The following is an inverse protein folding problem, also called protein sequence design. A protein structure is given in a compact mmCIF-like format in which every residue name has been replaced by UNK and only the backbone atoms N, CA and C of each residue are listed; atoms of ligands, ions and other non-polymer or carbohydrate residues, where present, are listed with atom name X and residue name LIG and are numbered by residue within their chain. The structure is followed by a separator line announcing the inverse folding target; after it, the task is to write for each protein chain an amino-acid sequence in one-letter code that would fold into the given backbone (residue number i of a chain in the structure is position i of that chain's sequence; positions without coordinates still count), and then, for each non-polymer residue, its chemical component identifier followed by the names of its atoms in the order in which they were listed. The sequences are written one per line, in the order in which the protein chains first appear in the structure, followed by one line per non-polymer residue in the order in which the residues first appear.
data_IF_416369065499
#
_entry.id   IF_416369065499
#
_cell.length_a   1.000
_cell.length_b   1.000
_cell.length_c   1.000
_cell.angle_alpha   90.00
_cell.angle_beta   90.00
_cell.angle_gamma   90.00
#
_symmetry.space_group_name_H-M   'P 1'
#
loop_
_entity.id
_entity.type
_entity.pdbx_description
1 polymer ?
#
# COMPACT_ATOMS: atom_id res chain seq x y z
N UNK A 1 -6.32 7.19 34.48
CA UNK A 1 -6.72 6.48 33.16
C UNK A 1 -7.68 5.13 34.16
N UNK A 2 -8.75 4.81 33.90
CA UNK A 2 -9.17 3.56 34.39
C UNK A 2 -8.63 2.39 33.86
N UNK A 3 -8.68 0.89 34.81
CA UNK A 3 -8.51 0.16 34.24
C UNK A 3 -8.87 -0.55 32.89
N UNK A 4 -10.36 -0.85 32.82
CA UNK A 4 -10.90 -0.89 31.55
C UNK A 4 -10.58 -0.03 30.06
N UNK A 5 -9.58 1.52 30.26
CA UNK A 5 -9.16 1.46 29.02
C UNK A 5 -7.83 1.03 28.67
N UNK A 6 -7.16 0.56 30.02
CA UNK A 6 -5.83 0.28 29.94
C UNK A 6 -5.92 -0.96 29.34
N UNK A 7 -7.12 -2.36 29.64
CA UNK A 7 -7.23 -3.64 28.76
C UNK A 7 -7.88 -3.46 27.15
N UNK A 8 -8.38 -2.20 27.28
CA UNK A 8 -8.85 -1.97 25.99
C UNK A 8 -7.87 -1.52 24.38
N UNK A 9 -7.15 -0.57 25.47
CA UNK A 9 -5.65 -0.88 24.51
C UNK A 9 -5.09 -1.58 24.22
N UNK A 10 -4.64 -2.48 25.30
CA UNK A 10 -3.55 -3.71 25.32
C UNK A 10 -4.71 -5.08 24.44
N UNK A 11 -5.19 -4.94 24.25
CA UNK A 11 -5.81 -6.07 23.16
C UNK A 11 -6.23 -5.17 21.75
N UNK A 12 -6.21 -4.31 21.54
CA UNK A 12 -6.73 -3.97 20.21
C UNK A 12 -5.71 -2.57 19.74
N UNK A 13 -4.53 -2.70 20.54
CA UNK A 13 -3.32 -2.30 19.56
C UNK A 13 -2.84 -2.30 18.45
N UNK A 14 -3.58 -3.82 17.68
CA UNK A 14 -3.25 -3.86 16.22
C UNK A 14 -3.93 -2.86 15.51
N UNK A 15 -5.19 -2.32 15.53
CA UNK A 15 -5.68 -1.33 14.95
C UNK A 15 -4.87 0.33 14.71
N UNK A 16 -4.29 -0.03 15.59
CA UNK A 16 -3.30 1.36 15.67
C UNK A 16 -2.44 1.35 14.09
N UNK A 17 -1.99 -0.06 13.70
CA UNK A 17 -1.17 -0.45 12.59
C UNK A 17 -1.67 -0.81 11.72
N UNK A 18 -2.85 -1.25 12.03
CA UNK A 18 -4.21 -1.79 10.70
C UNK A 18 -4.84 -0.84 9.77
N UNK A 19 -4.38 0.51 9.91
CA UNK A 19 -5.19 1.61 9.22
C UNK A 19 -6.70 1.59 9.26
N UNK A 20 -7.11 1.44 10.63
CA UNK A 20 -8.87 1.80 10.89
C UNK A 20 -8.71 3.12 10.43
N UNK A 21 -9.57 3.52 9.66
CA UNK A 21 -9.25 5.22 9.26
C UNK A 21 -8.99 6.57 10.18
N UNK A 22 -8.31 6.99 9.38
CA UNK A 22 -7.76 8.64 10.64
C UNK A 22 -8.97 9.09 11.46
N UNK A 23 -9.89 8.90 10.59
CA UNK A 23 -11.38 9.41 11.51
C UNK A 23 -12.09 8.53 12.85
N UNK A 24 -12.04 7.15 12.33
CA UNK A 24 -12.37 6.06 12.92
C UNK A 24 -11.10 6.18 14.58
N UNK A 25 -10.13 6.09 14.35
CA UNK A 25 -9.15 5.99 15.37
C UNK A 25 -9.21 7.20 16.04
N UNK A 26 -9.51 8.50 15.41
CA UNK A 26 -9.90 9.81 16.11
C UNK A 26 -11.22 9.69 17.32
N UNK A 27 -11.89 9.44 16.59
CA UNK A 27 -13.26 8.90 17.59
C UNK A 27 -12.85 8.25 18.46
N UNK A 28 -12.33 7.05 17.97
CA UNK A 28 -11.94 5.72 19.34
C UNK A 28 -11.57 6.13 20.28
N UNK A 29 -11.29 4.75 21.49
CA UNK A 29 -10.94 4.67 22.71
C UNK A 29 -9.68 4.98 22.43
N UNK A 30 -8.85 4.47 21.14
CA UNK A 30 -7.22 4.64 20.36
C UNK A 30 -7.04 5.80 20.38
N UNK A 31 -7.58 7.19 20.47
CA UNK A 31 -7.10 7.93 20.18
C UNK A 31 -5.73 9.01 20.68
N UNK A 32 -6.00 8.45 21.67
CA UNK A 32 -4.49 9.05 22.46
C UNK A 32 -3.46 8.30 21.74
N UNK A 33 -2.98 6.89 22.02
CA UNK A 33 -2.11 6.17 21.16
C UNK A 33 -1.85 6.26 20.35
N UNK A 34 -2.74 6.55 19.26
CA UNK A 34 -2.90 7.02 18.01
C UNK A 34 -1.89 8.62 17.39
N UNK A 35 -2.27 9.51 18.46
CA UNK A 35 -1.72 10.28 18.44
C UNK A 35 -0.32 10.71 18.66
N UNK A 36 -0.30 9.90 19.77
CA UNK A 36 1.57 9.26 20.31
C UNK A 36 1.88 8.97 19.24
N UNK A 37 1.71 7.49 18.45
CA UNK A 37 2.06 6.88 17.19
C UNK A 37 2.56 8.24 16.32
N UNK A 38 1.14 8.93 15.81
CA UNK A 38 1.58 10.04 14.80
C UNK A 38 2.72 11.12 14.92
N UNK A 39 2.69 11.18 15.99
CA UNK A 39 4.12 12.38 16.23
C UNK A 39 5.48 11.79 16.33
N UNK A 40 5.71 10.39 16.94
CA UNK A 40 6.71 10.00 16.83
C UNK A 40 6.52 9.54 15.88
N UNK A 41 6.51 9.00 14.44
CA UNK A 41 6.78 9.20 12.83
C UNK A 41 6.81 10.27 12.65
N UNK A 42 6.46 11.64 12.69
CA UNK A 42 6.89 12.79 12.27
C UNK A 42 7.92 13.13 12.54
N UNK A 43 8.19 13.22 14.27
CA UNK A 43 9.50 13.94 14.23
C UNK A 43 10.71 12.54 15.04
N UNK A 44 10.17 11.42 15.05
CA UNK A 44 10.99 10.23 15.87
C UNK A 44 10.77 10.17 17.32
N UNK A 45 12.14 9.83 18.03
CA UNK A 45 11.76 9.81 19.24
C UNK A 45 11.83 11.05 20.40
N UNK A 46 10.99 11.06 20.72
CA UNK A 46 10.85 12.26 22.02
C UNK A 46 10.62 12.12 23.07
N UNK A 47 11.10 13.01 24.02
CA UNK A 47 10.79 13.01 25.45
C UNK A 47 9.56 12.96 25.79
N UNK A 48 9.11 12.04 27.10
CA UNK A 48 8.02 12.07 27.60
C UNK A 48 7.15 13.62 27.99
N UNK A 49 7.81 14.75 28.11
CA UNK A 49 7.31 15.66 28.53
C UNK A 49 7.36 16.40 27.22
N UNK A 50 8.02 16.39 26.39
CA UNK A 50 7.93 17.00 25.19
C UNK A 50 6.64 16.83 24.14
N UNK A 51 6.09 15.08 24.36
CA UNK A 51 5.01 14.31 24.13
C UNK A 51 3.96 15.11 24.80
N UNK A 52 3.85 15.60 26.12
CA UNK A 52 2.77 15.89 26.33
C UNK A 52 2.67 17.04 26.89
N UNK A 53 3.40 18.07 26.43
CA UNK A 53 3.44 19.67 25.94
C UNK A 53 2.73 19.83 24.42
N UNK A 54 3.30 18.87 23.50
CA UNK A 54 2.83 18.86 21.77
C UNK A 54 1.60 18.47 22.15
N UNK A 55 1.03 17.44 22.67
CA UNK A 55 -0.48 16.71 22.79
C UNK A 55 -1.46 17.16 23.73
N UNK A 56 -1.01 18.42 24.64
CA UNK A 56 -1.59 18.92 25.74
C UNK A 56 -1.98 17.51 26.58
N UNK A 57 -1.26 16.57 26.83
CA UNK A 57 -2.03 15.36 27.35
C UNK A 57 -0.99 15.31 28.78
N UNK A 58 -1.46 14.72 30.03
CA UNK A 58 -0.54 14.46 31.18
C UNK A 58 0.22 13.49 30.75
N UNK A 59 1.65 13.96 31.92
CA UNK A 59 2.62 13.28 31.25
C UNK A 59 2.58 11.80 31.48
N UNK A 60 1.46 11.55 32.82
CA UNK A 60 1.54 10.14 33.40
C UNK A 60 0.32 9.29 32.41
N UNK A 61 -0.48 9.73 31.97
CA UNK A 61 -1.47 8.75 30.68
C UNK A 61 -0.16 8.80 29.55
N UNK A 62 0.57 9.03 29.00
CA UNK A 62 1.76 9.26 27.85
C UNK A 62 2.82 8.05 28.48
N UNK A 63 3.00 7.95 29.68
CA UNK A 63 3.71 7.01 30.69
C UNK A 63 3.02 5.91 30.66
N UNK A 64 1.68 5.76 31.04
CA UNK A 64 1.03 4.40 31.36
C UNK A 64 0.88 3.46 29.33
N UNK A 65 -0.13 4.71 28.65
CA UNK A 65 0.07 3.85 27.43
C UNK A 65 1.55 3.84 26.43
N UNK A 66 2.61 4.41 26.97
CA UNK A 66 4.00 3.78 26.61
C UNK A 66 4.11 2.27 27.12
N UNK A 67 3.50 2.23 28.18
CA UNK A 67 4.06 0.71 29.23
C UNK A 67 3.46 0.12 28.31
N UNK A 68 1.72 -0.37 28.25
CA UNK A 68 0.97 -0.70 28.10
C UNK A 68 1.37 -1.19 26.73
N UNK A 69 1.83 -0.62 25.63
CA UNK A 69 2.48 -0.79 24.30
C UNK A 69 4.02 -1.19 24.35
N UNK A 70 4.57 -1.01 25.18
CA UNK A 70 5.89 -1.73 25.04
C UNK A 70 6.19 -2.77 24.61
N UNK A 71 7.13 -2.76 23.69
CA UNK A 71 7.71 -4.02 22.83
C UNK A 71 6.41 -4.43 21.58
N UNK A 72 5.16 -3.58 21.58
CA UNK A 72 4.63 -4.06 20.28
C UNK A 72 4.54 -2.14 19.54
N UNK A 73 4.28 -1.86 20.18
CA UNK A 73 4.37 0.03 19.47
C UNK A 73 5.41 0.86 19.51
N UNK A 74 5.80 1.16 21.18
CA UNK A 74 6.54 2.11 22.13
C UNK A 74 8.25 1.05 22.25
N UNK A 75 8.84 1.92 22.59
CA UNK A 75 9.85 1.06 22.90
C UNK A 75 10.12 2.97 24.07
N UNK A 76 10.86 2.53 25.68
CA UNK A 76 11.24 3.37 26.31
C UNK A 76 12.53 3.15 27.00
N UNK A 77 13.32 4.21 26.86
CA UNK A 77 14.74 4.41 27.47
C UNK A 77 15.09 5.62 28.11
N UNK A 78 15.12 4.92 29.13
CA UNK A 78 15.87 6.06 30.29
C UNK A 78 17.50 6.32 30.33
N UNK A 79 17.53 7.30 30.79
CA UNK A 79 18.72 7.84 30.99
C UNK A 79 19.56 7.16 31.66
N UNK A 80 20.65 6.69 32.05
CA UNK A 80 21.79 6.27 32.81
C UNK A 80 21.92 7.09 34.32
N UNK A 81 21.48 8.29 34.11
CA UNK A 81 21.28 9.27 35.13
C UNK A 81 20.14 9.08 35.88
N UNK A 82 20.07 9.88 37.05
CA UNK A 82 18.99 9.29 38.51
C UNK A 82 18.02 10.70 37.93
N UNK A 83 16.94 10.34 37.49
CA UNK A 83 16.55 11.48 37.30
C UNK A 83 16.25 11.72 35.68
N UNK A 84 16.78 11.18 34.89
CA UNK A 84 16.95 11.29 33.21
C UNK A 84 15.67 11.39 32.83
N UNK A 85 15.44 11.90 31.94
CA UNK A 85 13.92 12.13 31.17
C UNK A 85 13.95 10.81 30.55
N UNK A 86 12.87 10.27 30.56
CA UNK A 86 11.97 8.96 29.67
C UNK A 86 12.22 9.11 27.90
N UNK A 87 12.45 8.62 27.78
CA UNK A 87 12.48 9.04 26.24
C UNK A 87 11.68 7.80 25.42
N UNK A 88 10.47 8.03 24.64
CA UNK A 88 10.08 7.18 23.88
C UNK A 88 10.15 7.40 21.98
N UNK A 89 10.33 6.34 22.07
CA UNK A 89 10.48 5.85 20.32
C UNK A 89 9.59 4.74 20.05
N UNK A 90 9.49 4.73 18.37
CA UNK A 90 8.80 3.75 17.97
C UNK A 90 9.91 2.36 17.82
N UNK A 91 9.34 0.94 18.85
CA UNK A 91 9.55 -0.05 18.38
C UNK A 91 9.88 -0.75 16.65
N UNK A 92 10.90 -1.21 16.79
CA UNK A 92 11.39 -1.74 15.09
C UNK A 92 9.99 -2.52 14.74
N UNK A 93 9.89 -3.53 15.21
CA UNK A 93 8.61 -4.48 15.03
C UNK A 93 7.30 -3.37 14.38
N UNK A 94 7.06 -2.40 15.31
CA UNK A 94 6.26 -1.31 14.34
C UNK A 94 6.91 -0.70 13.51
N UNK A 95 7.62 0.25 13.13
CA UNK A 95 8.65 0.43 12.26
C UNK A 95 8.28 -0.32 10.86
N UNK A 96 8.78 -1.52 10.92
CA UNK A 96 8.68 -2.80 10.36
C UNK A 96 7.15 -3.28 9.46
N UNK A 97 6.34 -3.32 10.60
CA UNK A 97 4.88 -3.32 10.32
C UNK A 97 4.15 -2.36 9.36
N UNK A 98 4.68 -0.60 9.73
CA UNK A 98 3.97 0.48 9.02
C UNK A 98 4.92 0.61 7.79
N UNK A 99 5.72 0.30 7.15
CA UNK A 99 7.16 0.38 6.62
C UNK A 99 6.57 -0.41 5.59
N UNK A 100 6.39 -1.81 5.92
CA UNK A 100 5.97 -3.02 4.73
C UNK A 100 4.05 -2.57 4.26
N UNK A 101 3.51 -1.73 5.27
CA UNK A 101 2.00 -1.45 4.75
C UNK A 101 1.58 0.16 3.91
N UNK A 102 2.85 0.91 4.26
CA UNK A 102 2.62 2.22 3.60
C UNK A 102 3.03 2.34 2.19
N UNK A 103 3.71 0.39 1.79
CA UNK A 103 4.26 0.10 0.50
C UNK A 103 3.19 -0.54 0.36
N UNK A 104 1.82 -1.31 0.74
CA UNK A 104 0.43 -1.57 0.28
C UNK A 104 -0.64 -0.61 0.13
N UNK A 105 -0.37 0.60 0.64
CA UNK A 105 -1.48 1.61 0.31
C UNK A 105 -0.55 2.98 -0.61
N UNK A 106 0.65 2.56 -1.32
CA UNK A 106 1.23 3.26 -2.21
C UNK A 106 0.91 2.37 -3.70
N UNK A 107 0.21 1.47 -3.09
CA UNK A 107 -0.18 -0.09 -4.24
C UNK A 107 -1.91 0.24 -4.93
N UNK A 108 -2.07 1.41 -4.32
CA UNK A 108 -3.61 2.29 -5.06
C UNK A 108 -3.02 3.52 -5.31
N UNK A 109 -3.16 3.55 -6.95
CA UNK A 109 -2.18 4.23 -7.75
C UNK A 109 -3.81 5.19 -7.40
N UNK A 110 -3.07 6.91 -6.98
CA UNK A 110 -4.49 8.23 -7.25
C UNK A 110 -5.37 7.53 -8.23
N UNK A 111 -6.96 7.76 -8.20
CA UNK A 111 -8.09 7.36 -8.91
C UNK A 111 -7.48 8.06 -10.44
N UNK A 112 -6.90 6.86 -11.07
CA UNK A 112 -7.04 7.53 -13.06
C UNK A 112 -5.20 7.31 -13.16
N UNK A 113 -4.21 7.02 -12.37
CA UNK A 113 -3.12 6.99 -13.55
C UNK A 113 -3.10 6.89 -14.99
N UNK A 114 -2.26 7.22 -15.47
CA UNK A 114 -2.40 7.25 -16.87
C UNK A 114 -1.01 7.50 -17.45
N UNK A 115 -0.49 6.65 -18.35
CA UNK A 115 0.84 7.02 -18.47
C UNK A 115 0.75 6.31 -20.10
N UNK A 116 1.91 6.97 -20.85
CA UNK A 116 1.99 6.79 -22.56
C UNK A 116 3.26 5.52 -21.90
N UNK A 117 2.97 4.15 -22.69
CA UNK A 117 4.07 2.83 -22.79
C UNK A 117 3.66 1.93 -24.05
N UNK A 118 4.62 0.86 -24.74
CA UNK A 118 4.65 0.52 -25.51
C UNK A 118 4.34 -1.08 -24.50
N UNK A 119 3.22 -2.03 -24.95
CA UNK A 119 2.77 -3.06 -24.46
C UNK A 119 4.15 -4.20 -24.23
N UNK A 120 4.08 -5.19 -23.45
CA UNK A 120 4.91 -6.24 -23.06
C UNK A 120 4.31 -7.12 -24.54
N UNK A 121 5.27 -8.03 -24.54
CA UNK A 121 5.17 -8.64 -25.76
C UNK A 121 3.73 -9.42 -26.12
N UNK A 122 2.98 -9.58 -27.25
CA UNK A 122 2.30 -10.72 -27.61
C UNK A 122 1.56 -11.94 -26.83
N UNK A 123 3.05 -12.95 -26.92
CA UNK A 123 3.16 -14.16 -26.22
C UNK A 123 2.39 -14.29 -24.92
N UNK A 124 2.69 -13.22 -24.03
CA UNK A 124 2.01 -13.49 -23.06
C UNK A 124 0.78 -13.67 -22.85
N UNK A 125 -0.08 -13.36 -23.81
CA UNK A 125 -1.49 -12.59 -23.37
C UNK A 125 -2.40 -13.80 -24.69
N UNK A 126 -3.43 -13.97 -24.37
CA UNK A 126 -4.70 -14.28 -24.74
C UNK A 126 -5.99 -13.80 -25.03
N UNK A 127 -6.32 -13.63 -26.36
CA UNK A 127 -7.76 -12.82 -26.92
C UNK A 127 -9.05 -13.75 -25.99
N UNK A 128 -10.00 -12.82 -25.45
CA UNK A 128 -11.34 -12.99 -24.71
C UNK A 128 -12.06 -13.19 -25.69
N UNK A 129 -13.16 -13.49 -26.07
CA UNK A 129 -14.05 -14.01 -26.91
C UNK A 129 -14.81 -12.31 -25.93
N UNK A 130 -14.82 -11.41 -27.14
CA UNK A 130 -15.58 -10.00 -26.09
C UNK A 130 -17.11 -10.16 -27.38
N UNK A 131 -18.22 -9.63 -26.05
CA UNK A 131 -19.52 -9.74 -26.93
C UNK A 131 -20.17 -8.32 -26.98
N UNK A 132 -18.97 -7.29 -27.59
CA UNK A 132 -19.23 -6.18 -27.96
C UNK A 132 -18.14 -5.83 -28.67
N UNK A 133 -18.37 -5.33 -30.36
CA UNK A 133 -18.15 -5.56 -31.23
C UNK A 133 -16.76 -4.38 -31.22
N UNK A 134 -16.49 -3.37 -30.50
CA UNK A 134 -15.82 -2.42 -30.54
C UNK A 134 -14.68 -2.77 -29.63
N UNK A 135 -14.43 -3.49 -28.88
CA UNK A 135 -13.73 -3.73 -27.79
C UNK A 135 -12.88 -5.33 -27.49
N UNK A 136 -11.48 -5.20 -28.03
CA UNK A 136 -10.58 -6.42 -27.43
C UNK A 136 -10.07 -6.41 -26.75
N UNK A 137 -10.36 -7.30 -25.97
CA UNK A 137 -10.06 -8.08 -24.15
C UNK A 137 -9.11 -9.14 -24.57
N UNK A 138 -7.51 -8.83 -23.95
CA UNK A 138 -6.74 -9.91 -23.89
C UNK A 138 -6.30 -9.56 -22.49
N UNK A 139 -6.25 -11.44 -21.78
CA UNK A 139 -5.61 -11.71 -20.65
C UNK A 139 -4.41 -11.95 -20.22
N UNK A 140 -3.51 -12.07 -19.26
CA UNK A 140 -2.47 -12.58 -19.25
C UNK A 140 -2.77 -14.30 -18.97
N UNK A 141 -1.72 -14.67 -19.58
CA UNK A 141 -1.75 -16.50 -19.80
C UNK A 141 -1.50 -16.99 -18.29
N UNK A 142 -0.63 -16.44 -17.39
CA UNK A 142 -0.44 -16.74 -16.36
C UNK A 142 -1.42 -16.42 -15.42
N UNK A 143 -2.21 -15.49 -15.04
CA UNK A 143 -2.73 -14.49 -14.33
C UNK A 143 -3.70 -13.88 -15.13
N UNK A 144 -5.13 -14.19 -14.58
CA UNK A 144 -6.43 -13.77 -15.72
C UNK A 144 -7.01 -12.56 -14.53
N UNK A 145 -5.84 -12.09 -13.68
CA UNK A 145 -6.41 -10.77 -12.57
C UNK A 145 -5.67 -9.86 -13.35
N UNK A 146 -5.30 -9.87 -14.88
CA UNK A 146 -4.28 -8.66 -15.67
C UNK A 146 -5.23 -9.05 -16.91
N UNK A 147 -5.79 -8.07 -17.02
CA UNK A 147 -6.49 -7.74 -18.58
C UNK A 147 -6.19 -6.34 -19.89
N UNK A 148 -6.10 -6.65 -20.91
CA UNK A 148 -5.66 -5.19 -21.80
C UNK A 148 -6.99 -5.36 -22.47
N UNK A 149 -7.72 -3.90 -22.34
CA UNK A 149 -8.87 -3.35 -23.05
C UNK A 149 -8.25 -2.64 -24.34
N UNK A 150 -8.32 -2.60 -25.58
CA UNK A 150 -8.09 -1.97 -26.96
C UNK A 150 -9.38 -1.99 -27.65
N UNK A 151 -9.66 -0.90 -28.03
CA UNK A 151 -10.23 -0.31 -29.26
C UNK A 151 -9.43 -0.73 -30.83
N UNK A 152 -8.02 -1.43 -30.76
CA UNK A 152 -7.32 -1.84 -31.73
C UNK A 152 -7.23 -3.47 -31.58
N UNK A 153 -7.71 -3.90 -32.60
CA UNK A 153 -7.41 -6.00 -32.62
C UNK A 153 -6.10 -6.52 -32.40
N UNK A 154 -5.07 -5.22 -32.88
CA UNK A 154 -3.42 -5.70 -32.82
C UNK A 154 -2.36 -4.65 -32.07
N UNK A 155 -2.94 -4.56 -30.65
CA UNK A 155 -2.17 -3.30 -29.78
C UNK A 155 -0.88 -3.20 -29.83
N UNK A 156 -0.18 -4.18 -30.66
CA UNK A 156 0.89 -4.47 -29.79
C UNK A 156 2.03 -4.07 -30.85
N UNK A 157 3.48 -3.58 -30.43
CA UNK A 157 4.51 -2.77 -30.47
C UNK A 157 4.65 -1.09 -30.96
N UNK A 158 3.19 -0.66 -30.71
CA UNK A 158 3.02 0.98 -30.70
C UNK A 158 2.74 1.08 -28.91
N UNK A 159 2.66 2.53 -28.95
CA UNK A 159 2.50 3.60 -27.94
C UNK A 159 1.06 3.79 -27.51
N UNK A 160 0.78 3.47 -26.61
CA UNK A 160 -0.94 3.48 -26.31
C UNK A 160 -0.87 4.58 -24.76
N UNK A 161 -1.61 5.17 -24.45
CA UNK A 161 -2.52 6.16 -23.20
C UNK A 161 -2.56 4.95 -22.63
N UNK A 162 -2.09 4.76 -21.60
CA UNK A 162 -2.59 3.48 -20.67
C UNK A 162 -3.17 3.94 -19.32
N UNK A 163 -4.80 4.02 -19.39
CA UNK A 163 -5.31 4.30 -17.98
C UNK A 163 -5.47 2.75 -17.29
N UNK A 164 -4.78 2.71 -16.30
CA UNK A 164 -4.84 1.88 -14.89
C UNK A 164 -6.39 2.37 -14.45
N UNK A 165 -7.10 0.91 -14.66
CA UNK A 165 -8.26 0.82 -13.67
C UNK A 165 -8.67 -0.26 -13.03
N UNK A 166 -9.19 -0.49 -11.70
CA UNK A 166 -9.46 -1.47 -10.98
C UNK A 166 -10.56 -2.08 -11.28
N UNK A 167 -11.21 -2.83 -11.52
CA UNK A 167 -12.46 -3.94 -11.77
C UNK A 167 -12.64 -3.96 -10.71
N UNK A 168 -13.99 -4.08 -9.64
CA UNK A 168 -14.34 -4.00 -8.59
C UNK A 168 -15.52 -5.01 -8.78
N UNK A 169 -15.84 -5.64 -9.67
CA UNK A 169 -17.49 -5.87 -10.19
C UNK A 169 -17.35 -7.70 -9.22
N UNK A 170 -18.35 -7.57 -8.73
CA UNK A 170 -18.93 -9.02 -7.91
C UNK A 170 -19.75 -9.91 -8.79
N UNK A 171 -19.78 -9.39 -10.01
CA UNK A 171 -20.64 -9.89 -11.09
C UNK A 171 -19.95 -11.24 -12.05
N UNK A 172 -18.77 -11.11 -12.44
CA UNK A 172 -18.06 -11.71 -13.05
C UNK A 172 -17.61 -13.11 -12.35
N UNK A 173 -18.48 -14.13 -12.23
CA UNK A 173 -18.11 -15.39 -11.64
C UNK A 173 -16.40 -15.98 -11.81
N UNK A 174 -15.58 -15.01 -12.59
CA UNK A 174 -14.13 -15.36 -12.24
C UNK A 174 -13.39 -15.51 -10.71
N UNK A 175 -12.76 -16.29 -10.99
CA UNK A 175 -11.97 -16.57 -9.33
C UNK A 175 -11.25 -15.56 -8.38
N UNK A 176 -11.45 -14.11 -9.48
CA UNK A 176 -10.31 -12.88 -9.29
C UNK A 176 -11.45 -11.85 -8.91
N UNK A 177 -11.67 -11.64 -7.88
CA UNK A 177 -13.53 -10.51 -7.34
C UNK A 177 -12.85 -9.05 -7.95
N UNK A 178 -10.92 -9.01 -7.57
CA UNK A 178 -10.25 -7.82 -8.37
C UNK A 178 -9.32 -7.99 -9.03
N UNK A 179 -9.65 -7.55 -10.47
CA UNK A 179 -8.57 -7.38 -11.69
C UNK A 179 -8.23 -6.15 -11.87
N UNK A 180 -7.40 -6.07 -12.36
CA UNK A 180 -6.51 -4.76 -13.05
C UNK A 180 -6.53 -4.76 -14.61
N UNK A 181 -7.54 -3.86 -15.56
CA UNK A 181 -7.93 -3.53 -16.45
C UNK A 181 -6.97 -2.25 -16.86
N UNK A 182 -5.92 -2.02 -18.01
CA UNK A 182 -5.71 -1.54 -18.78
C UNK A 182 -6.38 -1.27 -20.03
N UNK A 183 -6.43 0.01 -20.04
CA UNK A 183 -7.38 0.87 -21.20
C UNK A 183 -6.82 1.31 -21.75
N UNK A 184 -6.84 0.93 -23.31
CA UNK A 184 -5.50 1.81 -24.50
C UNK A 184 -6.92 3.19 -24.61
N UNK A 185 -5.96 3.57 -25.15
CA UNK A 185 -6.25 5.05 -26.10
C UNK A 185 -5.15 5.26 -26.48
N UNK A 186 -5.50 5.96 -28.34
CA UNK A 186 -4.49 6.60 -29.18
C UNK A 186 -3.64 7.43 -28.11
N UNK A 187 -2.63 8.09 -28.25
CA UNK A 187 -1.88 8.78 -27.54
C UNK A 187 -2.39 9.92 -28.67
N UNK A 188 -3.10 11.06 -27.69
CA UNK A 188 -4.01 12.42 -28.00
C UNK A 188 -3.51 14.05 -27.25
N UNK A 189 -1.76 13.74 -27.36
CA UNK A 189 -1.09 15.18 -27.08
C UNK A 189 -1.18 15.25 -25.37
N UNK A 190 -2.01 14.77 -24.61
CA UNK A 190 -2.19 15.08 -23.59
C UNK A 190 -1.27 14.75 -22.95
N UNK A 191 -0.56 16.50 -21.52
CA UNK A 191 0.65 15.56 -21.18
C UNK A 191 0.74 14.59 -19.58
N UNK A 192 1.17 13.51 -20.40
CA UNK A 192 1.20 12.02 -20.12
C UNK A 192 2.72 11.41 -19.58
N UNK A 193 2.67 11.02 -18.43
CA UNK A 193 4.34 10.75 -18.04
C UNK A 193 4.88 9.40 -19.12
N UNK A 194 5.93 9.36 -19.81
CA UNK A 194 6.31 8.22 -20.73
C UNK A 194 6.86 7.07 -19.37
N UNK A 195 6.38 6.13 -19.71
CA UNK A 195 6.82 5.09 -18.68
C UNK A 195 7.47 3.72 -19.49
N UNK A 196 8.00 3.30 -19.02
CA UNK A 196 8.84 1.87 -19.33
C UNK A 196 7.61 1.13 -18.49
N UNK A 197 7.02 -0.02 -19.34
CA UNK A 197 5.95 -0.84 -19.02
C UNK A 197 6.68 -2.27 -19.31
N UNK A 198 7.39 -2.88 -18.13
CA UNK A 198 7.64 -4.31 -18.11
C UNK A 198 6.73 -5.51 -17.45
N UNK A 199 7.13 -6.55 -17.76
CA UNK A 199 6.53 -7.87 -17.33
C UNK A 199 7.29 -9.06 -17.07
N UNK A 200 7.25 -9.37 -15.60
CA UNK A 200 8.17 -10.89 -15.18
C UNK A 200 7.33 -11.41 -14.65
N UNK A 201 7.82 -13.04 -14.42
CA UNK A 201 7.52 -14.00 -13.72
C UNK A 201 8.23 -13.70 -13.09
N UNK A 202 8.30 -13.64 -11.35
CA UNK A 202 8.67 -13.98 -10.63
C UNK A 202 8.45 -14.84 -9.29
N UNK A 203 9.37 -15.71 -9.41
CA UNK A 203 9.74 -16.93 -8.10
C UNK A 203 9.81 -16.50 -6.99
N UNK A 204 9.43 -16.72 -5.53
CA UNK A 204 10.13 -15.95 -4.18
C UNK A 204 9.34 -15.22 -3.46
N UNK A 205 9.85 -14.60 -2.28
CA UNK A 205 9.71 -13.06 -1.79
C UNK A 205 10.08 -11.92 -2.14
N UNK A 206 9.33 -11.11 -2.28
CA UNK A 206 9.64 -9.28 -3.10
C UNK A 206 10.57 -8.96 -1.98
N UNK A 207 11.49 -8.74 -2.47
CA UNK A 207 12.39 -7.90 -1.81
C UNK A 207 12.61 -6.45 -2.68
N UNK A 208 12.33 -5.48 -2.40
CA UNK A 208 13.01 -4.10 -3.48
C UNK A 208 14.29 -4.01 -3.79
N UNK A 209 14.62 -3.83 -4.99
CA UNK A 209 15.90 -3.29 -5.84
C UNK A 209 15.61 -1.49 -5.90
N UNK A 210 16.65 -0.84 -6.15
CA UNK A 210 17.13 0.58 -5.95
C UNK A 210 15.98 1.30 -6.51
N UNK A 211 15.47 0.58 -7.92
CA UNK A 211 14.30 1.55 -8.73
C UNK A 211 13.12 0.90 -8.16
N UNK A 212 12.04 1.92 -7.87
CA UNK A 212 11.28 2.03 -7.17
C UNK A 212 10.21 2.50 -8.46
N UNK A 213 9.06 1.56 -8.77
CA UNK A 213 8.28 1.78 -9.77
C UNK A 213 7.22 2.88 -9.53
N UNK A 214 6.72 3.64 -10.67
CA UNK A 214 5.43 4.79 -10.49
C UNK A 214 4.03 3.95 -10.02
N UNK A 215 4.12 2.43 -11.03
CA UNK A 215 2.84 1.52 -10.57
C UNK A 215 3.47 0.06 -10.63
N UNK A 216 3.08 -0.57 -9.47
CA UNK A 216 3.34 -2.10 -9.67
C UNK A 216 2.21 -2.84 -9.07
N UNK A 217 1.76 -3.96 -10.14
CA UNK A 217 0.99 -4.63 -9.51
C UNK A 217 1.65 -6.04 -10.09
N UNK A 218 1.24 -7.01 -8.65
CA UNK A 218 1.38 -8.42 -8.30
C UNK A 218 0.44 -8.94 -8.37
N UNK A 219 0.25 -10.35 -9.19
CA UNK A 219 -0.97 -11.22 -9.14
C UNK A 219 -0.04 -12.41 -8.93
N UNK A 220 -0.69 -13.47 -8.30
CA UNK A 220 -0.50 -14.62 -8.20
C UNK A 220 -0.67 -15.63 -9.55
N UNK A 221 0.29 -16.81 -9.65
CA UNK A 221 -0.27 -17.53 -10.87
C UNK A 221 -0.69 -19.02 -10.56
N UNK A 222 -1.66 -19.75 -11.38
CA UNK A 222 -1.85 -20.79 -10.87
C UNK A 222 -0.22 -21.83 -10.78
N UNK A 223 0.68 -21.47 -10.49
CA UNK A 223 1.86 -22.50 -10.36
C UNK A 223 2.38 -21.49 -9.08
N UNK A 224 2.65 -22.68 -7.49
CA UNK A 224 2.79 -22.28 -6.57
C UNK A 224 3.92 -21.27 -6.22
N UNK A 225 4.06 -20.08 -5.81
CA UNK A 225 4.97 -19.73 -5.68
C UNK A 225 5.86 -18.98 -6.52
N UNK A 226 4.86 -18.54 -7.60
CA UNK A 226 5.40 -17.60 -9.01
C UNK A 226 4.36 -16.78 -9.20
N UNK A 227 4.69 -15.87 -8.75
CA UNK A 227 4.00 -13.90 -9.67
C UNK A 227 4.14 -13.19 -10.41
N UNK A 228 3.14 -13.25 -11.68
CA UNK A 228 3.46 -11.81 -12.24
C UNK A 228 3.14 -10.84 -11.75
N UNK A 229 4.04 -10.17 -12.04
CA UNK A 229 4.63 -8.92 -11.97
C UNK A 229 4.39 -7.66 -12.91
N UNK A 230 4.09 -6.40 -12.61
CA UNK A 230 3.91 -5.11 -14.12
C UNK A 230 4.58 -4.00 -13.39
N UNK A 231 5.18 -3.43 -13.85
CA UNK A 231 5.98 -2.02 -13.18
C UNK A 231 5.97 -1.22 -14.55
N UNK A 232 5.93 -0.02 -13.83
CA UNK A 232 5.73 1.39 -14.67
C UNK A 232 7.00 2.02 -13.75
N UNK A 233 7.86 2.04 -14.81
CA UNK A 233 9.13 3.27 -14.79
C UNK A 233 8.97 4.35 -15.42
N UNK A 234 8.22 5.82 -14.27
CA UNK A 234 8.35 7.64 -15.36
C UNK A 234 9.75 7.30 -14.91
N UNK A 235 10.33 7.95 -16.34
CA UNK A 235 12.03 8.98 -16.15
C UNK A 235 11.88 10.69 -15.99
#
# INVERSE_FOLDING_TARGET
MNQDLQDYIAENWQALLDQASATLLESSRLKIPYRILKLLLQDGPLKLQEISDRLQIHPNTIATIARILEGKIFERSRGAARGAPTTISLHPYAIEQLANRKIKQTLAPPAKTKVIAKLPGKEFFRPLQSNTSDKWTFEDKDSPAFRIVSSDPNPWGQEWKILLSHQNERGDRSEWPYRLDLKLFPPDGEDCPHATFEREGIKGVFVWSLDSPTFFYAAPTKREKIWVVYSFYCR
#
